data_IF_001450395169
#
_entry.id   IF_001450395169
#
_cell.length_a   1.000
_cell.length_b   1.000
_cell.length_c   1.000
_cell.angle_alpha   90.00
_cell.angle_beta   90.00
_cell.angle_gamma   90.00
#
_symmetry.space_group_name_H-M   'P 1'
#
loop_
_entity.id
_entity.type
_entity.pdbx_description
1 polymer ?
#
# COMPACT_ATOMS: atom_id res chain seq x y z
N UNK A 1 10.52 5.63 -9.02
CA UNK A 1 9.00 5.40 -9.05
C UNK A 1 8.94 4.79 -7.42
N UNK A 2 9.95 3.40 -7.13
CA UNK A 2 9.85 3.27 -5.65
C UNK A 2 10.23 4.16 -4.51
N UNK A 3 11.66 4.91 -4.48
CA UNK A 3 11.97 5.63 -3.40
C UNK A 3 11.39 6.77 -3.15
N UNK A 4 10.65 7.40 -4.43
CA UNK A 4 9.95 8.77 -3.63
C UNK A 4 8.25 8.07 -3.61
N UNK A 5 8.08 6.91 -3.36
CA UNK A 5 6.59 6.60 -2.91
C UNK A 5 6.86 6.02 -1.88
N UNK A 6 8.11 5.51 -1.30
CA UNK A 6 8.44 5.30 0.42
C UNK A 6 8.81 6.41 0.82
N UNK A 7 9.47 7.42 -0.16
CA UNK A 7 9.75 8.63 1.07
C UNK A 7 8.33 9.49 1.12
N UNK A 8 7.79 9.92 0.47
CA UNK A 8 6.64 10.60 -0.26
C UNK A 8 5.15 9.89 0.85
N UNK A 9 4.90 8.67 0.49
CA UNK A 9 3.76 8.37 0.82
C UNK A 9 3.66 7.25 1.95
N UNK A 10 4.69 6.50 1.92
CA UNK A 10 4.94 5.80 3.16
C UNK A 10 4.78 6.20 4.42
N UNK A 11 3.73 7.43 4.95
CA UNK A 11 3.95 8.19 5.88
C UNK A 11 3.21 7.61 7.40
N UNK A 12 2.01 6.14 6.87
CA UNK A 12 1.32 6.13 7.86
C UNK A 12 1.87 5.04 8.70
N UNK A 13 1.16 4.70 9.76
CA UNK A 13 1.81 3.88 10.92
C UNK A 13 1.64 1.93 10.80
N UNK A 14 1.02 2.04 9.73
CA UNK A 14 1.03 0.81 8.93
C UNK A 14 1.67 1.02 7.72
N UNK A 15 1.51 -0.32 6.59
CA UNK A 15 2.66 -0.43 5.63
C UNK A 15 1.59 0.27 4.87
N UNK A 16 0.37 0.66 4.60
CA UNK A 16 -0.32 1.19 3.37
C UNK A 16 0.69 2.58 2.66
N UNK A 17 -0.04 3.14 1.97
CA UNK A 17 -0.03 4.23 1.40
C UNK A 17 -0.65 5.17 1.43
N UNK A 18 -0.59 6.70 1.85
CA UNK A 18 -1.51 7.70 1.40
C UNK A 18 -1.43 7.85 0.25
N UNK A 19 -2.91 8.53 -0.23
CA UNK A 19 -3.22 7.93 -1.22
C UNK A 19 -2.94 9.25 -2.77
N UNK A 20 -3.10 10.80 -1.93
CA UNK A 20 -2.30 11.26 -2.79
C UNK A 20 -1.53 12.38 -1.91
N UNK A 21 -0.06 13.11 -2.73
CA UNK A 21 0.34 14.18 -2.57
C UNK A 21 -0.16 15.20 -3.53
N UNK A 22 0.10 16.19 -2.78
CA UNK A 22 -0.46 17.65 -3.48
C UNK A 22 1.17 18.23 -3.62
N UNK A 23 1.70 19.05 -4.84
CA UNK A 23 3.07 19.94 -4.81
C UNK A 23 2.50 21.52 -3.84
N UNK A 24 1.69 21.66 -3.78
CA UNK A 24 0.98 22.74 -3.78
C UNK A 24 0.55 23.33 -2.13
N UNK A 25 0.74 21.92 -1.72
CA UNK A 25 0.14 21.62 -0.37
C UNK A 25 1.38 21.99 1.23
N UNK A 26 1.20 22.06 2.07
CA UNK A 26 2.12 22.14 3.53
C UNK A 26 1.26 21.33 4.55
N UNK A 27 1.18 20.15 4.71
CA UNK A 27 2.07 19.45 4.82
C UNK A 27 1.45 18.55 3.55
N UNK A 28 2.60 18.26 2.65
CA UNK A 28 2.33 18.00 0.73
C UNK A 28 1.30 16.31 0.95
N UNK A 29 1.23 15.79 1.88
CA UNK A 29 0.13 14.68 2.28
C UNK A 29 -1.06 15.54 3.39
N UNK A 30 -1.97 15.94 3.25
CA UNK A 30 -2.89 16.63 4.07
C UNK A 30 -3.86 15.42 4.17
N UNK A 31 -4.03 14.34 3.71
CA UNK A 31 -4.82 13.12 4.13
C UNK A 31 -4.15 11.95 3.82
N UNK A 32 -3.92 11.71 5.15
CA UNK A 32 -3.24 9.92 5.50
C UNK A 32 -3.68 8.94 4.91
N UNK A 33 -5.07 9.29 4.85
CA UNK A 33 -6.04 7.85 4.24
C UNK A 33 -5.27 7.27 3.20
N UNK A 34 -5.24 5.78 2.60
CA UNK A 34 -4.95 5.26 1.43
C UNK A 34 -6.26 5.25 0.46
N UNK A 35 -5.98 3.98 -0.45
CA UNK A 35 -6.57 4.00 -1.37
C UNK A 35 -6.36 2.88 -2.15
N UNK A 36 -6.67 1.77 -1.55
CA UNK A 36 -6.59 0.46 -1.84
C UNK A 36 -6.42 -0.43 -3.21
N UNK A 37 -7.10 0.44 -4.23
CA UNK A 37 -6.23 0.14 -5.45
C UNK A 37 -4.85 0.24 -5.72
N UNK A 38 -4.60 1.43 -5.39
CA UNK A 38 -2.68 1.98 -5.03
C UNK A 38 -2.43 0.77 -4.62
N UNK A 39 -2.51 0.62 -3.09
CA UNK A 39 -1.73 -0.34 -2.45
C UNK A 39 -1.60 -2.18 -3.26
N UNK A 40 -2.78 -2.27 -3.42
CA UNK A 40 -2.88 -3.23 -3.85
C UNK A 40 -2.10 -3.81 -5.55
N UNK A 41 -2.06 -2.47 -6.35
CA UNK A 41 -0.60 -2.74 -7.61
C UNK A 41 0.34 -2.59 -7.09
N UNK A 42 0.48 -1.70 -6.06
CA UNK A 42 2.08 -1.73 -5.62
C UNK A 42 2.48 -2.82 -4.62
N UNK A 43 1.83 -3.32 -4.36
CA UNK A 43 2.19 -4.66 -3.50
C UNK A 43 2.17 -5.79 -4.60
N UNK A 44 1.77 -5.62 -5.27
CA UNK A 44 1.33 -6.80 -6.81
C UNK A 44 3.01 -6.60 -7.74
N UNK A 45 3.31 -5.14 -8.14
CA UNK A 45 4.35 -4.58 -8.33
C UNK A 45 5.77 -5.27 -7.78
N UNK A 46 5.57 -5.17 -6.45
CA UNK A 46 6.73 -5.27 -5.91
C UNK A 46 6.99 -7.02 -5.62
N UNK A 47 5.74 -7.46 -5.83
CA UNK A 47 6.04 -9.50 -5.63
C UNK A 47 5.96 -9.61 -7.01
N UNK A 48 6.13 -9.03 -8.10
CA UNK A 48 6.66 -9.53 -9.28
C UNK A 48 8.23 -9.03 -9.36
N UNK A 49 8.06 -7.91 -9.39
CA UNK A 49 9.56 -7.23 -8.82
C UNK A 49 10.53 -8.41 -8.20
N UNK A 50 10.09 -8.40 -6.79
CA UNK A 50 11.22 -9.80 -6.28
C UNK A 50 11.57 -10.78 -7.17
N UNK A 51 10.44 -10.96 -7.86
CA UNK A 51 10.85 -12.48 -8.26
C UNK A 51 11.82 -12.39 -9.45
N UNK A 52 11.48 -11.39 -10.36
CA UNK A 52 12.02 -11.27 -11.53
C UNK A 52 13.52 -10.81 -11.77
N UNK A 53 13.81 -9.49 -10.95
CA UNK A 53 14.69 -9.24 -9.93
C UNK A 53 15.49 -9.66 -9.18
N UNK A 54 14.98 -10.85 -8.30
CA UNK A 54 15.88 -11.31 -7.40
C UNK A 54 16.19 -10.68 -6.03
N UNK A 55 15.06 -9.50 -5.51
CA UNK A 55 15.42 -8.82 -4.64
C UNK A 55 14.46 -9.25 -3.03
N UNK A 56 15.22 -9.82 -2.40
CA UNK A 56 14.03 -10.36 -1.14
C UNK A 56 13.16 -9.23 -0.71
N UNK A 57 13.72 -7.99 -0.38
CA UNK A 57 13.32 -7.08 0.30
C UNK A 57 11.62 -6.41 -0.47
N UNK A 58 11.87 -6.62 -1.59
CA UNK A 58 10.40 -6.22 -2.48
C UNK A 58 9.47 -7.62 -2.20
N UNK A 59 9.82 -8.79 -1.82
CA UNK A 59 9.20 -9.48 -1.26
C UNK A 59 8.21 -9.59 0.16
N UNK A 60 9.25 -8.79 1.05
CA UNK A 60 8.82 -8.57 2.34
C UNK A 60 8.09 -7.23 2.39
N UNK A 61 8.04 -6.24 1.58
CA UNK A 61 7.11 -4.93 1.39
C UNK A 61 5.91 -5.42 0.89
N UNK A 62 5.91 -5.85 -0.20
CA UNK A 62 4.73 -6.59 -0.17
C UNK A 62 3.31 -7.26 0.13
N UNK A 63 4.41 -8.51 0.99
CA UNK A 63 3.97 -9.16 2.21
C UNK A 63 3.17 -8.41 3.14
N UNK A 64 3.97 -7.09 3.90
CA UNK A 64 3.57 -6.49 4.56
C UNK A 64 2.23 -5.47 4.50
N UNK A 65 2.36 -4.58 3.12
CA UNK A 65 1.16 -4.27 2.44
C UNK A 65 0.32 -4.94 2.61
N UNK A 66 0.71 -5.96 1.51
CA UNK A 66 -0.99 -7.23 1.91
C UNK A 66 -1.72 -7.56 3.29
N UNK A 67 -0.78 -7.88 4.35
CA UNK A 67 -1.28 -7.99 5.41
C UNK A 67 -2.45 -7.00 6.12
N UNK A 68 -1.78 -5.93 5.75
CA UNK A 68 -2.57 -4.27 6.37
C UNK A 68 -3.64 -4.27 5.83
N UNK A 69 -3.53 -4.57 4.23
CA UNK A 69 -4.53 -4.59 2.87
C UNK A 69 -5.84 -5.39 3.76
N UNK A 70 -5.37 -6.53 3.93
CA UNK A 70 -5.97 -7.40 4.81
C UNK A 70 -6.88 -7.04 5.75
N UNK A 71 -5.73 -6.46 6.85
CA UNK A 71 -6.49 -6.29 7.95
C UNK A 71 -7.61 -5.16 8.24
N UNK A 72 -7.17 -3.71 7.21
CA UNK A 72 -7.81 -2.64 7.42
C UNK A 72 -8.62 -2.27 6.58
N UNK A 73 -8.29 -2.85 5.00
CA UNK A 73 -9.71 -3.20 4.10
C UNK A 73 -10.31 -3.72 3.53
N UNK A 74 -10.27 -4.99 4.18
CA UNK A 74 -11.15 -5.77 3.32
C UNK A 74 -11.91 -6.51 4.86
N UNK A 75 -13.40 -6.38 4.26
CA UNK A 75 -15.13 -6.45 5.38
C UNK A 75 -15.88 -7.64 5.03
N UNK A 76 -16.48 -8.31 5.73
CA UNK A 76 -17.13 -9.44 5.15
C UNK A 76 -18.31 -8.51 4.72
N UNK A 77 -19.04 -9.37 3.47
CA UNK A 77 -19.77 -8.55 2.93
C UNK A 77 -21.06 -8.28 3.83
N UNK A 78 -21.64 -7.69 3.60
CA UNK A 78 -23.16 -7.77 4.28
C UNK A 78 -23.98 -8.75 3.54
N UNK A 79 -24.71 -9.73 4.79
CA UNK A 79 -25.63 -10.27 3.93
C UNK A 79 -25.48 -11.83 3.30
N UNK A 80 -23.77 -11.79 3.21
CA UNK A 80 -23.46 -12.73 2.56
C UNK A 80 -23.75 -14.37 3.03
N UNK A 81 -23.99 -15.37 2.94
CA UNK A 81 -24.09 -16.45 3.26
C UNK A 81 -23.02 -16.82 4.44
N UNK A 82 -23.16 -17.95 5.30
CA UNK A 82 -22.04 -18.18 6.41
C UNK A 82 -21.04 -18.83 5.16
N UNK A 83 -19.98 -18.65 5.84
CA UNK A 83 -18.54 -19.77 5.41
C UNK A 83 -18.18 -20.85 5.78
#
# INVERSE_FOLDING_TARGET
MFTWTETNLALRSDALLAWRWLPDALPHVPDRNNASDGDLFYAWTLARAARLFSVPDYAARARAIAADLVASCVVPMPGAPPR
#
